data_IF_757111735180
#
_entry.id   IF_757111735180
#
_cell.length_a   1.000
_cell.length_b   1.000
_cell.length_c   1.000
_cell.angle_alpha   90.00
_cell.angle_beta   90.00
_cell.angle_gamma   90.00
#
_symmetry.space_group_name_H-M   'P 1'
#
loop_
_entity.id
_entity.type
_entity.pdbx_description
1 polymer ?
#
# COMPACT_ATOMS: atom_id res chain seq x y z
N UNK A 1 -20.48 15.58 14.68
CA UNK A 1 -20.79 15.09 13.83
C UNK A 1 -20.37 15.25 12.58
N UNK A 2 -19.38 16.05 12.32
CA UNK A 2 -19.02 16.60 11.11
C UNK A 2 -17.61 16.23 11.31
N UNK A 3 -17.02 16.29 12.67
CA UNK A 3 -15.70 15.67 13.29
C UNK A 3 -15.10 14.27 12.88
N UNK A 4 -15.79 13.92 13.56
CA UNK A 4 -16.00 12.05 12.79
C UNK A 4 -16.14 11.76 11.39
N UNK A 5 -16.73 12.73 10.39
CA UNK A 5 -16.82 12.57 8.89
C UNK A 5 -15.62 12.78 8.81
N UNK A 6 -14.91 14.32 8.89
CA UNK A 6 -13.72 14.45 9.03
C UNK A 6 -12.48 13.77 8.98
N UNK A 7 -12.47 12.90 9.86
CA UNK A 7 -11.34 12.26 10.68
C UNK A 7 -11.53 11.03 9.82
N UNK A 8 -13.23 10.36 9.21
CA UNK A 8 -13.03 9.00 8.58
C UNK A 8 -12.49 9.53 7.13
N UNK A 9 -12.64 10.57 6.89
CA UNK A 9 -12.37 10.70 5.04
C UNK A 9 -10.69 11.33 5.11
N UNK A 10 -10.17 11.56 6.35
CA UNK A 10 -8.97 11.96 6.23
C UNK A 10 -7.85 10.11 6.48
N UNK A 11 -8.34 9.26 6.91
CA UNK A 11 -8.32 7.77 7.29
C UNK A 11 -8.31 7.34 6.06
N UNK A 12 -9.13 7.84 5.17
CA UNK A 12 -9.27 7.16 3.61
C UNK A 12 -9.53 5.44 4.10
N UNK A 13 -10.32 5.18 5.03
CA UNK A 13 -11.02 3.45 4.99
C UNK A 13 -10.77 2.64 3.64
N UNK A 14 -10.71 3.08 2.40
CA UNK A 14 -10.79 2.21 1.14
C UNK A 14 -9.25 1.79 0.90
N UNK A 15 -8.27 2.44 0.98
CA UNK A 15 -6.72 2.53 0.96
C UNK A 15 -6.48 1.39 1.85
N UNK A 16 -7.14 0.82 3.56
CA UNK A 16 -6.75 -0.27 4.26
C UNK A 16 -6.75 -1.48 3.74
N UNK A 17 -6.84 -2.11 2.00
CA UNK A 17 -6.82 -2.85 1.87
C UNK A 17 -5.39 -3.33 1.16
N UNK A 18 -4.92 -1.92 0.66
CA UNK A 18 -3.37 -1.87 0.33
C UNK A 18 -2.24 -2.25 1.64
N UNK A 19 -2.49 -2.36 2.16
CA UNK A 19 -1.57 -2.51 3.48
C UNK A 19 -2.60 -3.79 4.36
N UNK A 20 -3.26 -4.25 4.29
CA UNK A 20 -4.27 -5.53 5.11
C UNK A 20 -3.57 -6.76 3.96
N UNK A 21 -3.48 -7.04 2.94
CA UNK A 21 -3.42 -7.74 1.68
C UNK A 21 -1.94 -8.63 1.94
N UNK A 22 -1.14 -7.54 1.81
CA UNK A 22 0.34 -7.95 1.53
C UNK A 22 0.23 -8.88 3.33
N UNK A 23 -0.24 -8.78 4.37
CA UNK A 23 -0.11 -9.58 5.62
C UNK A 23 -0.83 -10.83 5.49
N UNK A 24 -2.23 -10.71 4.91
CA UNK A 24 -2.85 -11.96 4.25
C UNK A 24 -2.48 -12.96 3.85
N UNK A 25 -1.73 -12.59 2.58
CA UNK A 25 -1.26 -13.45 1.81
C UNK A 25 -0.20 -14.06 2.31
N UNK A 26 0.87 -13.14 3.08
CA UNK A 26 1.85 -13.82 4.25
C UNK A 26 1.20 -15.06 5.02
N UNK A 27 0.23 -14.54 6.00
CA UNK A 27 -0.56 -15.01 6.67
C UNK A 27 -0.82 -16.44 5.83
N UNK A 28 -1.60 -16.87 4.77
CA UNK A 28 -2.43 -17.97 3.61
C UNK A 28 -0.87 -18.69 3.17
N UNK A 29 0.32 -17.65 3.07
CA UNK A 29 1.25 -18.43 2.55
C UNK A 29 1.83 -19.48 4.00
N UNK A 30 1.90 -19.31 4.78
CA UNK A 30 2.11 -19.52 6.50
C UNK A 30 1.33 -20.83 6.61
N UNK A 31 0.16 -20.23 6.61
CA UNK A 31 -1.06 -21.20 6.82
C UNK A 31 -0.86 -22.86 6.82
N UNK A 32 -0.50 -22.34 5.37
CA UNK A 32 -0.06 -24.03 4.57
C UNK A 32 1.63 -24.61 5.11
N UNK A 33 2.56 -23.62 4.60
CA UNK A 33 3.52 -23.90 5.48
C UNK A 33 4.17 -24.57 6.80
N UNK A 34 3.29 -23.85 7.84
CA UNK A 34 3.90 -23.75 9.47
C UNK A 34 2.67 -23.86 9.81
N UNK A 35 1.20 -24.23 9.45
CA UNK A 35 0.36 -24.11 10.67
C UNK A 35 -0.20 -22.86 10.79
N UNK A 36 0.21 -21.64 10.66
CA UNK A 36 0.03 -20.06 11.21
C UNK A 36 -1.65 -20.27 10.95
N UNK A 37 -2.47 -19.61 11.85
CA UNK A 37 -3.85 -19.37 11.90
C UNK A 37 -3.83 -17.87 12.07
N UNK A 38 -4.60 -17.14 10.76
CA UNK A 38 -5.05 -15.62 10.94
C UNK A 38 -5.68 -15.37 12.76
N UNK A 39 -6.70 -16.41 12.93
CA UNK A 39 -6.82 -16.09 14.75
C UNK A 39 -6.08 -15.94 15.47
N UNK A 40 -4.62 -16.29 15.39
CA UNK A 40 -3.68 -16.24 16.11
C UNK A 40 -3.35 -14.92 16.45
N UNK A 41 -3.09 -14.58 17.63
CA UNK A 41 -2.60 -13.03 18.40
C UNK A 41 -2.02 -12.53 17.55
N UNK A 42 -0.79 -12.69 17.49
CA UNK A 42 0.24 -12.60 16.93
C UNK A 42 0.12 -11.79 15.37
N UNK A 43 -0.42 -12.67 15.00
CA UNK A 43 -1.30 -12.74 13.40
C UNK A 43 -2.07 -11.01 13.39
N UNK A 44 -3.06 -10.76 14.21
CA UNK A 44 -4.06 -10.28 14.59
C UNK A 44 -3.41 -8.88 14.73
N UNK A 45 -2.13 -9.10 15.18
CA UNK A 45 -1.00 -7.79 16.07
C UNK A 45 -0.52 -7.22 14.61
N UNK A 46 -0.11 -8.32 13.99
CA UNK A 46 0.82 -7.81 12.26
C UNK A 46 -0.21 -7.23 11.69
N UNK A 47 -1.17 -7.66 11.65
CA UNK A 47 -2.49 -6.99 10.67
C UNK A 47 -2.64 -5.38 11.26
N UNK A 48 -2.85 -5.58 12.39
CA UNK A 48 -3.20 -4.50 13.12
C UNK A 48 -2.28 -3.24 12.76
N UNK A 49 -0.63 -4.09 13.15
CA UNK A 49 0.22 -2.88 13.19
C UNK A 49 0.43 -2.24 11.11
N UNK A 50 -0.05 -3.60 10.71
CA UNK A 50 0.37 -2.71 8.73
C UNK A 50 -1.63 -2.17 8.78
N UNK A 51 -2.58 -2.37 9.47
CA UNK A 51 -3.44 -1.12 9.20
C UNK A 51 -2.90 0.32 10.08
N UNK A 52 -2.80 0.30 10.83
CA UNK A 52 -2.70 1.39 11.62
C UNK A 52 -1.24 2.28 10.39
N UNK A 53 -0.16 1.52 10.38
CA UNK A 53 0.69 2.38 9.72
C UNK A 53 -0.11 3.30 8.22
N UNK A 54 -0.85 2.33 7.69
CA UNK A 54 -1.43 2.62 6.49
C UNK A 54 -2.63 3.84 6.91
N UNK A 55 -3.20 3.75 7.74
CA UNK A 55 -3.69 4.94 8.30
C UNK A 55 -2.88 6.18 9.05
N UNK A 56 -1.59 6.28 9.22
CA UNK A 56 -0.79 7.42 9.55
C UNK A 56 -0.09 7.63 8.55
N UNK A 57 -0.19 7.17 7.38
CA UNK A 57 0.02 7.32 5.91
C UNK A 57 -0.71 8.33 5.34
N UNK A 58 -1.77 7.92 5.26
CA UNK A 58 -3.27 8.58 5.04
C UNK A 58 -3.26 9.73 5.73
N UNK A 59 -2.87 9.48 6.94
CA UNK A 59 -2.85 10.90 7.80
C UNK A 59 -1.68 11.80 7.29
N UNK A 60 -0.63 11.38 7.08
CA UNK A 60 0.36 12.24 6.49
C UNK A 60 -0.10 12.63 4.96
N UNK A 61 -0.44 12.17 4.48
CA UNK A 61 -0.55 12.41 3.16
C UNK A 61 -2.16 13.82 3.05
N UNK A 62 -2.81 13.86 3.85
CA UNK A 62 -3.99 14.82 4.47
C UNK A 62 -2.77 15.90 4.64
N UNK A 63 -1.33 16.33 5.29
CA UNK A 63 -0.53 17.18 5.82
C UNK A 63 -0.68 17.62 5.21
N UNK A 64 0.51 16.55 3.90
CA UNK A 64 1.48 17.36 2.91
C UNK A 64 0.42 17.82 1.99
N UNK A 65 -0.97 17.17 1.53
CA UNK A 65 -1.92 18.07 0.63
C UNK A 65 -2.49 19.48 0.97
N UNK A 66 -2.30 20.09 1.87
CA UNK A 66 -2.92 21.02 3.06
C UNK A 66 -2.98 21.93 1.79
N UNK A 67 -1.80 22.24 0.89
CA UNK A 67 -2.21 23.47 -0.46
C UNK A 67 -3.33 23.20 -1.21
N UNK A 68 -3.30 22.10 -1.48
CA UNK A 68 -4.16 20.87 -2.34
C UNK A 68 -5.79 21.59 -2.03
N UNK A 69 -5.70 21.75 -1.16
CA UNK A 69 -7.18 22.20 -0.37
C UNK A 69 -8.24 23.32 -0.66
N UNK A 70 -6.57 24.05 -0.77
CA UNK A 70 -7.02 25.68 -0.65
C UNK A 70 -7.69 26.28 -2.46
N UNK A 71 -7.61 25.21 -3.09
CA UNK A 71 -7.81 25.51 -5.15
C UNK A 71 -9.70 25.69 -4.91
N UNK A 72 -9.84 26.33 -5.78
CA UNK A 72 -11.17 26.63 -5.68
C UNK A 72 -11.70 25.45 -6.34
N UNK A 73 -12.83 24.59 -6.46
CA UNK A 73 -13.33 23.39 -7.15
C UNK A 73 -13.76 24.03 -8.63
N UNK A 74 -13.17 22.42 -9.44
CA UNK A 74 -13.29 22.73 -10.58
C UNK A 74 -14.64 22.22 -11.13
N UNK A 75 -15.97 22.29 -11.65
CA UNK A 75 -17.33 22.62 -12.29
C UNK A 75 -16.91 21.02 -13.13
N UNK A 76 -17.49 20.14 -12.33
CA UNK A 76 -17.66 18.86 -12.47
C UNK A 76 -16.77 17.57 -12.33
N UNK A 77 -16.22 18.07 -11.42
CA UNK A 77 -15.27 16.98 -10.65
C UNK A 77 -16.28 16.53 -9.46
N UNK A 78 -16.05 15.33 -9.48
CA UNK A 78 -17.00 13.86 -8.92
C UNK A 78 -16.74 14.05 -7.03
N UNK A 79 -14.99 15.02 -6.89
CA UNK A 79 -14.85 15.02 -5.54
C UNK A 79 -15.96 16.25 -4.97
N UNK A 80 -16.80 15.39 -4.79
CA UNK A 80 -16.96 15.86 -2.94
C UNK A 80 -15.79 15.62 -2.09
N UNK A 81 -15.19 16.65 -1.94
CA UNK A 81 -14.37 17.29 -0.55
C UNK A 81 -12.87 18.31 -0.70
N UNK A 82 -13.63 19.53 -0.99
CA UNK A 82 -12.95 20.19 -0.10
C UNK A 82 -13.20 20.07 1.41
N UNK A 83 -12.66 19.49 1.88
CA UNK A 83 -12.60 19.79 3.78
C UNK A 83 -11.61 20.76 3.62
N UNK A 84 -12.09 22.09 3.91
CA UNK A 84 -12.05 22.69 4.99
C UNK A 84 -11.33 22.47 6.11
N UNK A 85 -9.47 22.04 6.15
CA UNK A 85 -9.11 23.04 7.36
C UNK A 85 -10.08 22.54 8.61
N UNK A 86 -10.50 20.81 9.08
CA UNK A 86 -11.47 20.36 10.63
C UNK A 86 -9.66 20.40 11.58
N UNK A 87 -9.21 19.20 10.76
CA UNK A 87 -7.64 19.27 11.75
C UNK A 87 -6.60 19.93 11.47
N UNK A 88 -6.62 20.56 12.46
CA UNK A 88 -5.27 21.67 12.61
C UNK A 88 -3.95 20.69 12.94
N UNK A 89 -2.89 21.38 12.32
CA UNK A 89 -2.04 20.30 12.20
C UNK A 89 -1.67 19.79 13.53
N UNK A 90 -2.25 20.56 14.63
CA UNK A 90 -2.14 19.74 16.48
C UNK A 90 -2.52 18.43 16.36
N UNK A 91 -3.85 18.38 15.70
CA UNK A 91 -4.40 16.98 15.93
C UNK A 91 -4.24 16.03 14.85
N UNK A 92 -3.54 16.43 14.04
CA UNK A 92 -2.91 15.76 12.86
C UNK A 92 -1.70 14.52 13.91
N UNK A 93 -0.78 15.59 14.26
CA UNK A 93 0.54 15.12 15.18
C UNK A 93 -0.26 14.51 16.30
N UNK A 94 -1.06 14.71 16.85
CA UNK A 94 -1.54 13.65 18.07
C UNK A 94 -2.47 12.69 17.53
N UNK A 95 -2.69 12.67 16.45
CA UNK A 95 -3.35 11.44 15.91
C UNK A 95 -2.36 10.27 15.06
N UNK A 96 -1.30 10.88 14.89
CA UNK A 96 0.29 10.07 14.50
C UNK A 96 0.46 9.21 15.53
N UNK A 97 0.98 10.21 16.68
CA UNK A 97 1.54 9.48 18.17
C UNK A 97 0.65 8.42 18.69
N UNK A 98 -0.47 8.72 18.60
CA UNK A 98 -1.83 7.55 19.29
C UNK A 98 -2.03 6.68 18.40
N UNK A 99 -1.95 6.55 17.05
CA UNK A 99 -1.64 5.50 15.98
C UNK A 99 -0.31 4.92 16.59
N UNK A 100 0.57 5.09 16.09
CA UNK A 100 2.01 4.68 17.00
C UNK A 100 2.12 4.37 18.22
N UNK A 101 1.64 4.64 19.53
CA UNK A 101 1.65 3.81 20.62
C UNK A 101 0.56 3.40 20.57
N UNK A 102 -0.73 3.04 19.75
CA UNK A 102 -1.37 1.95 19.32
C UNK A 102 -0.66 0.41 19.30
N UNK A 103 0.38 0.85 18.07
CA UNK A 103 0.95 -0.16 17.63
C UNK A 103 2.11 -1.11 18.90
N UNK A 104 2.83 0.08 19.18
CA UNK A 104 3.60 -0.26 20.24
C UNK A 104 3.34 -1.13 21.33
N UNK A 105 1.76 -0.49 21.73
CA UNK A 105 0.99 -1.23 22.76
C UNK A 105 0.63 -2.73 22.38
N UNK A 106 0.45 -2.83 20.90
CA UNK A 106 0.01 -3.67 20.16
C UNK A 106 1.66 -5.11 20.25
N UNK A 107 2.01 -4.75 19.96
CA UNK A 107 3.45 -5.10 19.78
C UNK A 107 4.37 -5.66 21.08
N UNK A 108 3.84 -4.72 22.04
CA UNK A 108 4.01 -4.98 23.65
C UNK A 108 3.23 -6.40 24.16
N UNK A 109 2.16 -6.29 24.06
CA UNK A 109 1.15 -7.05 24.63
C UNK A 109 1.26 -8.91 23.90
N UNK A 110 1.70 -8.68 22.77
CA UNK A 110 2.12 -9.93 21.64
C UNK A 110 3.36 -9.92 22.32
N UNK A 111 4.24 -9.32 22.53
CA UNK A 111 5.76 -9.69 23.18
C UNK A 111 5.59 -10.44 24.51
N UNK A 112 4.99 -10.02 25.29
CA UNK A 112 4.56 -10.44 26.61
C UNK A 112 3.40 -12.06 26.55
N UNK A 113 2.77 -12.04 26.01
CA UNK A 113 1.40 -12.80 25.87
C UNK A 113 2.15 -14.31 25.00
N UNK A 114 2.97 -14.18 24.07
CA UNK A 114 3.37 -15.10 22.84
C UNK A 114 4.86 -15.54 23.06
N UNK A 115 5.15 -14.76 24.13
CA UNK A 115 6.32 -15.35 24.44
C UNK A 115 7.65 -14.81 23.47
N UNK A 116 7.39 -13.70 22.70
CA UNK A 116 8.01 -13.48 21.47
C UNK A 116 9.54 -13.25 21.72
N UNK A 117 10.50 -13.06 21.17
CA UNK A 117 11.87 -12.88 21.13
C UNK A 117 12.31 -11.11 21.18
N UNK A 118 12.86 -10.56 22.15
CA UNK A 118 13.01 -9.12 21.95
C UNK A 118 13.32 -8.82 20.72
N UNK A 119 14.71 -9.41 20.22
CA UNK A 119 15.15 -9.07 18.55
C UNK A 119 13.97 -8.89 17.43
N UNK A 120 12.68 -9.81 17.69
CA UNK A 120 12.11 -10.17 16.42
C UNK A 120 11.15 -8.51 17.22
N UNK A 121 10.70 -8.18 18.50
CA UNK A 121 9.51 -7.83 18.84
C UNK A 121 10.33 -6.06 18.44
N UNK A 122 11.79 -6.06 18.70
CA UNK A 122 12.07 -4.88 18.65
C UNK A 122 12.61 -4.17 17.41
N UNK A 123 12.92 -5.35 16.32
CA UNK A 123 12.88 -5.03 14.66
C UNK A 123 11.51 -4.56 14.33
N UNK A 124 10.20 -5.27 14.61
CA UNK A 124 8.95 -4.42 14.17
C UNK A 124 8.70 -3.26 15.03
N UNK A 125 9.12 -2.97 16.09
CA UNK A 125 9.03 -1.63 16.72
C UNK A 125 9.94 -0.46 15.95
N UNK A 126 10.74 -0.79 15.48
CA UNK A 126 12.01 -0.21 14.62
C UNK A 126 11.44 0.19 13.57
N UNK A 127 10.81 -1.05 12.69
CA UNK A 127 9.94 -0.38 11.87
C UNK A 127 8.88 0.41 11.76
N UNK A 128 8.44 0.34 12.53
CA UNK A 128 7.21 1.00 12.64
C UNK A 128 7.54 2.61 13.52
N UNK A 129 8.47 2.65 14.05
CA UNK A 129 9.44 3.88 14.01
C UNK A 129 9.65 4.53 12.74
N UNK A 130 10.62 4.09 12.03
CA UNK A 130 11.12 4.74 10.83
C UNK A 130 10.06 4.94 9.60
N UNK A 131 8.54 4.02 10.08
CA UNK A 131 6.82 4.36 9.15
C UNK A 131 6.67 6.08 10.28
N UNK A 132 6.82 5.83 11.11
CA UNK A 132 6.39 7.38 11.92
C UNK A 132 7.15 8.52 11.01
N UNK A 133 8.45 8.11 11.62
CA UNK A 133 9.86 9.11 11.25
C UNK A 133 9.11 9.70 9.75
N UNK A 134 9.18 8.75 8.75
CA UNK A 134 8.77 9.08 7.29
C UNK A 134 7.62 9.43 6.93
N UNK A 135 6.86 9.49 7.84
CA UNK A 135 5.35 9.70 7.17
C UNK A 135 5.72 11.24 7.92
N UNK A 136 6.28 11.51 8.53
CA UNK A 136 5.96 12.94 9.28
C UNK A 136 7.50 14.03 8.69
N UNK A 137 8.40 13.22 7.94
CA UNK A 137 9.15 14.15 7.45
C UNK A 137 8.62 14.81 6.65
N UNK A 138 7.43 14.63 5.66
CA UNK A 138 6.36 15.21 5.13
C UNK A 138 6.99 15.26 3.82
N UNK A 139 7.17 16.05 3.16
CA UNK A 139 7.30 16.41 1.84
C UNK A 139 9.08 17.10 1.40
N UNK A 140 9.53 16.84 2.65
CA UNK A 140 10.93 16.78 1.82
C UNK A 140 11.24 15.88 1.20
N UNK A 141 12.04 16.37 -0.21
CA UNK A 141 11.74 15.30 -1.83
C UNK A 141 12.74 14.66 -1.22
N UNK A 142 13.02 13.84 -1.40
CA UNK A 142 14.02 12.39 -1.83
C UNK A 142 15.09 13.12 -2.72
N UNK A 143 16.43 12.68 -2.12
CA UNK A 143 17.30 13.50 -3.08
C UNK A 143 17.19 13.31 -4.75
N UNK A 144 16.53 11.61 -4.96
CA UNK A 144 16.05 11.41 -6.50
C UNK A 144 15.12 11.43 -6.38
N UNK A 145 14.34 11.49 -7.83
CA UNK A 145 13.15 11.40 -8.70
C UNK A 145 12.75 9.70 -8.95
N UNK A 146 11.57 10.14 -8.07
CA UNK A 146 10.95 8.58 -8.08
C UNK A 146 11.34 7.21 -7.11
N UNK A 147 12.28 8.11 -6.23
CA UNK A 147 12.65 7.53 -5.19
C UNK A 147 11.44 6.87 -4.22
N UNK A 148 10.89 7.99 -4.02
CA UNK A 148 9.38 8.25 -3.39
C UNK A 148 8.83 6.93 -3.62
N UNK A 149 8.11 6.47 -4.67
CA UNK A 149 7.55 5.37 -5.61
C UNK A 149 8.18 3.93 -5.05
N UNK A 150 9.54 4.13 -5.55
CA UNK A 150 10.16 2.92 -5.09
C UNK A 150 10.04 2.79 -3.74
N UNK A 151 10.47 3.36 -2.83
CA UNK A 151 10.52 3.04 -1.47
C UNK A 151 8.99 3.06 -0.66
N UNK A 152 7.85 3.58 -0.88
CA UNK A 152 6.86 3.09 -0.45
C UNK A 152 6.46 1.55 -1.36
N UNK A 153 6.85 1.28 -2.16
CA UNK A 153 6.32 0.22 -3.06
C UNK A 153 6.81 -1.18 -2.52
N UNK A 154 8.35 -1.07 -1.85
CA UNK A 154 9.10 -1.54 -1.74
C UNK A 154 8.70 -1.88 0.28
N UNK A 155 8.07 -0.71 0.58
CA UNK A 155 7.96 -0.80 2.17
C UNK A 155 6.49 -1.52 2.09
N UNK A 156 5.67 -1.51 1.15
CA UNK A 156 4.25 -2.17 1.17
C UNK A 156 4.41 -3.39 0.47
N UNK A 157 5.26 -4.37 -0.37
CA UNK A 157 5.61 -5.24 -0.70
C UNK A 157 6.43 -6.23 0.49
N UNK A 158 8.14 -6.29 0.04
CA UNK A 158 9.12 -6.90 0.49
C UNK A 158 8.79 -6.39 1.95
N UNK A 159 8.94 -5.02 2.49
CA UNK A 159 9.32 -4.54 3.88
C UNK A 159 7.98 -5.44 4.91
N UNK A 160 6.85 -5.25 4.31
CA UNK A 160 5.82 -5.28 4.97
C UNK A 160 5.45 -7.33 5.55
N UNK A 161 5.77 -7.96 4.19
CA UNK A 161 6.07 -9.27 4.02
C UNK A 161 6.82 -10.23 4.85
N UNK A 162 8.29 -9.58 4.40
CA UNK A 162 8.96 -10.16 5.01
C UNK A 162 9.24 -10.18 6.44
N UNK A 163 8.86 -9.34 7.49
CA UNK A 163 8.64 -8.76 8.56
C UNK A 163 7.69 -9.22 9.45
N UNK A 164 6.37 -9.42 8.87
CA UNK A 164 5.20 -10.29 9.28
C UNK A 164 6.03 -12.00 8.83
N UNK A 165 6.92 -12.00 7.60
CA UNK A 165 6.90 -13.60 8.99
C UNK A 165 8.02 -13.95 9.41
N UNK A 166 9.09 -12.82 9.48
CA UNK A 166 9.50 -13.05 10.40
C UNK A 166 9.51 -13.05 12.19
N UNK A 167 8.33 -12.07 11.97
CA UNK A 167 7.48 -11.92 13.36
C UNK A 167 6.88 -12.82 13.81
N UNK A 168 6.15 -13.77 12.79
CA UNK A 168 5.58 -15.21 12.78
C UNK A 168 6.25 -16.41 12.99
N UNK A 169 6.97 -16.36 12.69
CA UNK A 169 8.05 -17.75 12.47
C UNK A 169 8.96 -17.60 12.54
N UNK A 170 9.90 -16.46 12.84
CA UNK A 170 11.09 -16.25 12.60
C UNK A 170 12.02 -16.71 11.02
N UNK A 171 11.49 -16.95 10.42
CA UNK A 171 12.21 -17.28 9.14
C UNK A 171 11.58 -16.63 7.67
N UNK A 172 12.01 -17.05 7.02
CA UNK A 172 11.65 -16.26 5.51
C UNK A 172 11.61 -17.74 4.37
N UNK A 173 10.32 -18.02 4.37
CA UNK A 173 10.04 -18.43 3.18
C UNK A 173 9.97 -18.47 1.22
N UNK A 174 11.16 -18.82 0.81
CA UNK A 174 11.09 -18.46 -0.23
C UNK A 174 9.72 -17.73 -1.39
N UNK A 175 8.59 -18.72 -0.80
CA UNK A 175 7.18 -18.65 -1.63
C UNK A 175 6.48 -16.72 -0.78
N UNK A 176 7.09 -16.44 0.31
CA UNK A 176 6.88 -15.42 0.69
C UNK A 176 7.61 -14.28 -0.35
N UNK A 177 9.26 -14.47 0.17
CA UNK A 177 9.85 -13.42 -1.14
C UNK A 177 9.67 -13.50 -2.37
N UNK A 178 8.81 -14.11 -2.88
CA UNK A 178 8.25 -14.23 -4.42
C UNK A 178 6.86 -13.40 -4.54
N UNK A 179 6.31 -13.34 -3.64
CA UNK A 179 4.62 -13.30 -3.28
C UNK A 179 5.64 -11.85 -3.18
N UNK A 180 6.28 -11.31 -2.22
CA UNK A 180 6.74 -9.68 -1.75
C UNK A 180 7.14 -9.06 -3.30
N UNK A 181 7.82 -9.59 -4.01
CA UNK A 181 8.10 -9.03 -5.34
C UNK A 181 6.97 -8.80 -6.17
N UNK A 182 6.36 -9.66 -6.46
CA UNK A 182 4.65 -9.54 -6.65
C UNK A 182 4.06 -8.36 -6.47
N UNK A 183 3.76 -8.32 -4.95
CA UNK A 183 2.81 -6.96 -4.18
C UNK A 183 3.86 -5.98 -4.63
N UNK A 184 4.66 -5.69 -4.54
CA UNK A 184 5.97 -4.67 -5.01
C UNK A 184 5.88 -4.23 -6.33
N UNK A 185 5.68 -4.74 -7.19
CA UNK A 185 5.47 -4.49 -9.12
C UNK A 185 4.13 -4.05 -9.24
N UNK A 186 2.88 -4.79 -8.35
CA UNK A 186 1.35 -4.18 -8.82
C UNK A 186 1.68 -2.64 -7.68
N UNK A 187 2.20 -2.52 -6.83
CA UNK A 187 2.09 -1.32 -5.86
C UNK A 187 2.96 -0.02 -6.97
N UNK A 188 4.02 -0.47 -7.27
CA UNK A 188 4.38 0.38 -7.87
C UNK A 188 4.00 0.74 -9.30
N UNK A 189 3.76 -0.06 -9.84
CA UNK A 189 2.64 0.74 -10.97
C UNK A 189 1.50 1.51 -10.88
N UNK A 190 0.31 1.28 -9.37
CA UNK A 190 -0.30 1.67 -9.49
C UNK A 190 0.24 3.34 -8.93
N UNK A 191 1.21 3.61 -8.05
CA UNK A 191 2.21 4.61 -8.00
C UNK A 191 2.48 5.55 -8.95
N UNK A 192 3.19 4.90 -10.29
CA UNK A 192 3.28 5.22 -11.15
C UNK A 192 1.81 6.09 -11.88
N UNK A 193 0.86 5.80 -11.93
CA UNK A 193 -0.26 6.10 -12.41
C UNK A 193 -1.13 6.73 -11.30
N UNK A 194 -0.90 6.83 -10.30
CA UNK A 194 -1.30 7.84 -9.11
C UNK A 194 -0.17 9.40 -9.35
N UNK A 195 1.22 9.00 -9.77
CA UNK A 195 1.94 10.23 -10.12
C UNK A 195 1.83 10.99 -11.26
N UNK A 196 1.24 9.73 -12.51
CA UNK A 196 0.72 10.62 -13.69
C UNK A 196 -1.05 11.14 -13.67
N UNK A 197 -1.73 11.08 -12.91
CA UNK A 197 -2.43 11.73 -12.63
C UNK A 197 -2.39 13.12 -11.67
N UNK A 198 -1.41 12.97 -11.19
CA UNK A 198 -1.13 14.34 -10.35
C UNK A 198 0.12 15.43 -11.16
N UNK A 199 0.41 14.96 -11.86
CA UNK A 199 1.20 15.57 -12.59
C UNK A 199 1.08 17.03 -13.02
N UNK A 200 -0.63 17.29 -13.25
CA UNK A 200 -0.74 18.48 -13.75
C UNK A 200 -1.10 19.33 -12.26
N UNK A 201 -1.50 18.79 -11.47
CA UNK A 201 -1.49 19.77 -10.11
C UNK A 201 0.27 19.67 -9.50
N UNK A 202 0.80 19.44 -9.70
CA UNK A 202 2.60 18.99 -8.94
C UNK A 202 2.94 20.44 -10.14
N UNK A 203 2.83 20.23 -11.32
CA UNK A 203 3.59 21.40 -12.12
C UNK A 203 3.05 22.40 -11.61
N UNK A 204 1.67 22.87 -11.17
CA UNK A 204 1.26 24.08 -10.65
C UNK A 204 1.74 24.26 -9.57
N UNK A 205 2.08 23.64 -8.68
CA UNK A 205 2.76 24.27 -7.55
C UNK A 205 3.99 23.95 -7.06
N UNK A 206 4.85 24.20 -8.76
CA UNK A 206 6.17 24.61 -8.48
C UNK A 206 7.21 22.97 -8.19
N UNK A 207 6.35 21.92 -8.49
CA UNK A 207 6.48 20.62 -7.36
C UNK A 207 6.80 19.51 -8.86
N UNK A 208 7.23 20.11 -9.69
CA UNK A 208 7.91 19.53 -11.05
C UNK A 208 9.17 18.26 -10.05
N UNK A 209 9.64 18.74 -9.73
CA UNK A 209 10.74 17.58 -9.03
C UNK A 209 10.74 16.31 -8.32
N UNK A 210 9.55 16.50 -8.14
CA UNK A 210 9.08 15.68 -6.92
C UNK A 210 8.10 14.44 -7.63
N UNK A 211 7.32 14.83 -8.77
CA UNK A 211 6.66 13.83 -9.42
C UNK A 211 7.76 12.87 -10.43
N UNK A 212 7.67 11.56 -10.63
CA UNK A 212 8.55 11.04 -11.63
C UNK A 212 7.73 11.25 -12.78
N UNK A 213 5.94 11.09 -12.98
CA UNK A 213 5.36 11.41 -13.82
C UNK A 213 5.84 12.77 -14.93
N UNK A 214 6.46 13.77 -13.92
CA UNK A 214 6.39 14.78 -14.47
C UNK A 214 7.83 14.85 -15.48
N UNK A 215 9.06 14.72 -14.29
CA UNK A 215 10.20 14.21 -15.09
C UNK A 215 10.53 13.26 -15.79
N UNK A 216 9.73 11.96 -15.78
CA UNK A 216 10.18 10.91 -16.78
C UNK A 216 9.56 11.74 -18.60
N UNK A 217 8.25 12.41 -17.98
CA UNK A 217 7.04 12.79 -18.87
C UNK A 217 6.07 11.73 -19.28
N UNK A 218 5.15 11.72 -19.79
CA UNK A 218 3.48 11.02 -19.90
C UNK A 218 4.01 9.93 -20.71
N UNK A 219 4.85 9.88 -21.52
CA UNK A 219 5.15 8.62 -22.49
C UNK A 219 5.85 7.22 -22.01
N UNK A 220 7.10 7.66 -21.08
CA UNK A 220 7.66 6.74 -20.06
C UNK A 220 6.97 6.31 -18.88
N UNK A 221 5.93 7.68 -18.47
CA UNK A 221 5.37 6.67 -17.21
C UNK A 221 4.23 5.75 -17.41
N UNK A 222 3.63 6.04 -18.30
CA UNK A 222 3.12 4.86 -19.74
C UNK A 222 3.39 3.43 -19.67
N UNK A 223 4.87 3.94 -20.40
CA UNK A 223 5.52 2.37 -20.58
C UNK A 223 6.05 1.93 -19.36
N UNK A 224 6.51 2.69 -18.33
CA UNK A 224 6.66 2.33 -16.92
C UNK A 224 5.87 1.57 -16.54
N UNK A 225 4.43 1.74 -16.57
CA UNK A 225 3.59 1.32 -15.42
C UNK A 225 3.27 0.12 -16.73
N UNK A 226 2.99 0.33 -18.06
CA UNK A 226 3.07 -1.65 -18.95
C UNK A 226 3.68 -2.31 -18.33
N UNK A 227 5.32 -2.08 -18.21
CA UNK A 227 6.07 -2.57 -18.19
C UNK A 227 5.87 -3.77 -16.60
N UNK A 228 5.90 -2.82 -15.99
CA UNK A 228 5.67 -3.58 -14.32
C UNK A 228 3.93 -4.35 -14.37
N UNK A 229 3.05 -3.62 -15.04
CA UNK A 229 1.69 -4.71 -15.02
C UNK A 229 2.11 -6.00 -16.05
N UNK A 230 2.66 -5.82 -16.75
CA UNK A 230 3.32 -6.96 -17.69
C UNK A 230 4.04 -8.07 -16.82
N UNK A 231 5.40 -7.08 -16.39
CA UNK A 231 5.93 -8.13 -15.19
C UNK A 231 5.23 -9.05 -14.37
N UNK A 232 4.24 -8.09 -13.63
CA UNK A 232 3.28 -8.81 -12.35
C UNK A 232 2.47 -9.91 -12.99
N UNK A 233 1.66 -9.86 -14.11
CA UNK A 233 0.94 -10.74 -14.62
C UNK A 233 1.93 -12.29 -15.34
N UNK A 234 3.14 -11.64 -16.34
CA UNK A 234 4.11 -12.73 -16.08
C UNK A 234 4.11 -13.76 -15.20
N UNK A 235 4.96 -13.01 -13.54
CA UNK A 235 5.64 -13.34 -12.39
C UNK A 235 4.36 -14.37 -11.39
N UNK A 236 2.88 -13.25 -11.55
CA UNK A 236 1.83 -14.32 -11.35
C UNK A 236 1.46 -15.41 -12.15
N UNK A 237 1.61 -15.79 -13.15
CA UNK A 237 1.51 -17.21 -13.91
C UNK A 237 2.33 -17.99 -13.32
N UNK A 238 3.53 -17.74 -13.21
CA UNK A 238 5.27 -18.62 -13.31
C UNK A 238 4.76 -18.89 -11.98
N UNK A 239 4.90 -17.89 -11.06
CA UNK A 239 4.26 -18.74 -9.47
C UNK A 239 3.29 -19.30 -9.35
N UNK A 240 1.61 -19.19 -10.18
CA UNK A 240 0.45 -19.80 -10.34
C UNK A 240 1.52 -21.50 -10.47
N UNK A 241 2.05 -21.61 -11.70
CA UNK A 241 2.67 -22.66 -12.39
C UNK A 241 3.27 -23.44 -11.23
N UNK A 242 4.48 -22.72 -10.57
CA UNK A 242 5.53 -23.28 -9.52
C UNK A 242 5.49 -24.01 -8.40
N UNK A 243 4.25 -23.10 -7.61
CA UNK A 243 3.75 -23.23 -6.37
C UNK A 243 2.45 -24.21 -6.39
N UNK A 244 1.66 -24.63 -7.83
CA UNK A 244 0.45 -25.55 -8.19
C UNK A 244 -0.66 -24.30 -7.54
N UNK A 245 -0.71 -23.17 -7.57
CA UNK A 245 -1.39 -22.46 -7.13
C UNK A 245 -2.28 -22.02 -8.19
N UNK A 246 -3.36 -23.21 -9.15
CA UNK A 246 -3.92 -23.28 -9.99
C UNK A 246 -5.33 -21.91 -10.25
N UNK A 247 -5.89 -21.14 -9.05
CA UNK A 247 -6.02 -20.20 -8.97
C UNK A 247 -5.71 -18.75 -9.68
N UNK A 248 -4.51 -19.25 -9.50
CA UNK A 248 -3.51 -17.50 -10.43
C UNK A 248 -4.22 -17.28 -11.65
N UNK A 249 -4.51 -18.59 -12.80
CA UNK A 249 -4.77 -18.79 -13.92
C UNK A 249 -6.37 -17.61 -14.10
N UNK A 250 -7.33 -18.00 -13.14
CA UNK A 250 -8.75 -17.04 -12.93
C UNK A 250 -8.22 -15.79 -12.76
N UNK A 251 -7.34 -15.70 -12.37
CA UNK A 251 -6.65 -13.88 -11.77
C UNK A 251 -6.38 -13.26 -13.22
N UNK A 252 -5.14 -14.33 -14.46
CA UNK A 252 -4.99 -13.50 -15.38
C UNK A 252 -6.30 -12.67 -16.24
N UNK A 253 -7.07 -13.58 -16.01
CA UNK A 253 -8.63 -13.07 -16.63
C UNK A 253 -8.78 -11.26 -16.09
N UNK A 254 -8.17 -11.03 -15.29
CA UNK A 254 -8.33 -9.61 -15.10
C UNK A 254 -7.79 -8.70 -16.05
N UNK A 255 -6.83 -9.26 -16.87
CA UNK A 255 -6.12 -8.39 -18.07
C UNK A 255 -7.18 -7.97 -18.92
N UNK A 256 -8.32 -8.27 -18.89
CA UNK A 256 -9.13 -7.81 -19.67
C UNK A 256 -9.65 -6.29 -19.37
N UNK A 257 -9.75 -6.15 -17.98
CA UNK A 257 -9.76 -5.19 -16.93
C UNK A 257 -8.64 -4.03 -17.24
N UNK A 258 -7.20 -4.55 -17.03
CA UNK A 258 -6.12 -3.57 -17.17
C UNK A 258 -6.12 -3.34 -18.47
N UNK A 259 -6.22 -3.94 -19.78
CA UNK A 259 -6.32 -3.55 -20.79
C UNK A 259 -7.30 -2.31 -20.78
N UNK A 260 -8.59 -1.84 -19.91
CA UNK A 260 -9.41 -0.77 -20.12
C UNK A 260 -9.11 0.10 -19.73
N UNK A 261 -7.95 -0.38 -18.61
CA UNK A 261 -7.43 0.69 -17.47
C UNK A 261 -6.18 1.22 -18.41
N UNK A 262 -5.55 0.43 -19.32
CA UNK A 262 -4.49 1.01 -19.96
C UNK A 262 -4.51 2.23 -21.29
N UNK A 263 -6.12 1.75 -21.82
CA UNK A 263 -6.30 2.71 -22.86
C UNK A 263 -6.80 3.80 -21.86
N UNK A 264 -7.70 4.10 -21.21
CA UNK A 264 -7.71 5.06 -20.24
C UNK A 264 -6.58 5.93 -19.84
N UNK A 265 -5.65 5.11 -19.52
CA UNK A 265 -3.97 5.99 -19.32
C UNK A 265 -3.72 6.67 -20.38
N UNK A 266 -3.99 5.73 -21.93
CA UNK A 266 -3.12 6.14 -22.85
C UNK A 266 -4.16 7.40 -23.61
N UNK A 267 -4.93 7.84 -23.00
CA UNK A 267 -6.23 8.77 -23.73
C UNK A 267 -6.21 9.57 -22.65
N UNK A 268 -5.15 9.83 -21.56
CA UNK A 268 -5.21 10.96 -20.60
C UNK A 268 -6.43 11.28 -19.70
N UNK A 269 -6.80 10.27 -19.60
CA UNK A 269 -8.78 9.93 -18.70
C UNK A 269 -8.06 9.72 -17.11
N UNK A 270 -7.21 9.91 -16.43
CA UNK A 270 -6.89 9.97 -15.34
C UNK A 270 -7.39 10.03 -14.16
N UNK A 271 -8.55 10.51 -14.06
CA UNK A 271 -9.24 10.83 -13.07
C UNK A 271 -10.13 9.72 -12.29
N UNK A 272 -10.23 8.84 -12.49
CA UNK A 272 -10.71 7.81 -12.09
C UNK A 272 -9.84 6.71 -12.14
N UNK A 273 -9.10 6.46 -12.96
CA UNK A 273 -8.13 5.44 -13.18
C UNK A 273 -7.42 4.72 -11.52
N UNK A 274 -7.07 5.56 -10.47
CA UNK A 274 -6.85 5.15 -9.56
C UNK A 274 -7.59 4.14 -9.22
N UNK A 275 -9.10 5.04 -8.91
CA UNK A 275 -10.13 3.84 -8.03
C UNK A 275 -10.60 2.73 -9.10
N UNK A 276 -10.67 2.18 -10.45
CA UNK A 276 -10.38 1.60 -10.98
C UNK A 276 -9.61 0.27 -10.63
N UNK A 277 -8.33 0.85 -10.70
CA UNK A 277 -6.87 0.34 -10.75
C UNK A 277 -6.98 -0.45 -9.04
N UNK A 278 -7.68 0.71 -7.77
CA UNK A 278 -7.96 0.22 -6.44
C UNK A 278 -8.76 -0.80 -6.27
N UNK A 279 -10.00 -1.00 -7.10
CA UNK A 279 -10.78 -1.99 -6.91
C UNK A 279 -10.55 -3.34 -8.16
N UNK A 280 -9.36 -3.14 -8.90
CA UNK A 280 -8.71 -4.20 -9.51
C UNK A 280 -7.93 -5.01 -8.35
N UNK A 281 -6.78 -4.06 -7.64
CA UNK A 281 -5.96 -4.70 -6.35
C UNK A 281 -6.81 -4.89 -5.76
N UNK A 282 -8.28 -4.65 -4.51
CA UNK A 282 -9.03 -5.62 -4.17
C UNK A 282 -9.67 -6.80 -4.84
N UNK A 283 -9.64 -7.03 -6.21
CA UNK A 283 -10.34 -8.29 -6.44
C UNK A 283 -9.24 -9.62 -6.61
N UNK A 284 -7.94 -8.55 -6.87
CA UNK A 284 -6.51 -9.44 -6.95
C UNK A 284 -5.66 -10.35 -5.46
N UNK A 285 -6.41 -8.87 -4.59
CA UNK A 285 -5.43 -9.50 -3.72
C UNK A 285 -6.25 -10.43 -2.64
N UNK A 286 -7.56 -10.49 -2.88
CA UNK A 286 -8.67 -11.84 -2.27
C UNK A 286 -8.22 -12.87 -3.13
N UNK A 287 -8.19 -12.75 -4.56
CA UNK A 287 -8.24 -13.61 -5.22
C UNK A 287 -6.80 -14.53 -4.72
N UNK A 288 -5.68 -13.62 -4.76
CA UNK A 288 -4.48 -14.37 -4.25
C UNK A 288 -4.70 -15.20 -2.85
N UNK A 289 -5.40 -14.81 -1.99
CA UNK A 289 -5.54 -15.55 -1.22
C UNK A 289 -6.05 -16.73 -1.04
N UNK A 290 -7.44 -16.91 -1.81
CA UNK A 290 -8.15 -17.92 -2.32
C UNK A 290 -7.44 -18.35 -2.67
N UNK A 291 -6.26 -18.49 -3.55
CA UNK A 291 -5.78 -19.01 -4.85
C UNK A 291 -4.71 -19.94 -3.62
N UNK A 292 -3.85 -19.21 -3.35
CA UNK A 292 -3.14 -19.94 -2.41
C UNK A 292 -3.72 -20.98 -0.96
N UNK A 293 -4.92 -20.52 -0.56
CA UNK A 293 -5.07 -21.48 0.28
C UNK A 293 -5.82 -22.84 -0.60
N UNK A 294 -6.77 -22.71 -1.75
CA UNK A 294 -6.78 -24.03 -2.24
C UNK A 294 -6.55 -24.10 -3.13
N UNK A 295 -5.06 -23.69 -3.23
CA UNK A 295 -4.16 -25.01 -3.91
C UNK A 295 -3.55 -25.95 -3.92
N UNK A 296 -3.47 -27.17 -4.34
CA UNK A 296 -3.10 -28.30 -4.43
C UNK A 296 -1.52 -28.37 -4.27
N UNK A 297 -1.04 -28.31 -2.46
CA UNK A 297 0.61 -28.44 -2.00
C UNK A 297 -0.23 -29.79 -1.63
#
# INVERSE_FOLDING_TARGET
>A
MEYAKSVRSALRPRTLFASACPVLITVSLLYKSHGVSLLQLDALAALGCAVLTQLLGNLSAVYSNFQRTLQPKQPGAADSKIILNLLSLTQVRRWSFLLYGIQLAFLAATHVICDKSVEVTGGMALLATFALIYCRRGEEPLPTVGLREVVVAWAVGPVVMLSTSVYLIGEVPWAVVLYAYLVMLFAWAFLILESARDAPFARRMGRSDTSLALRLGFQWSFQGFLLLMVSFYGMLLVLGIAMGHLGNFLLVVTIAKLKDISEDFRVEKLNHLPDKFARLASFLGVGLIISILAGLS
#
